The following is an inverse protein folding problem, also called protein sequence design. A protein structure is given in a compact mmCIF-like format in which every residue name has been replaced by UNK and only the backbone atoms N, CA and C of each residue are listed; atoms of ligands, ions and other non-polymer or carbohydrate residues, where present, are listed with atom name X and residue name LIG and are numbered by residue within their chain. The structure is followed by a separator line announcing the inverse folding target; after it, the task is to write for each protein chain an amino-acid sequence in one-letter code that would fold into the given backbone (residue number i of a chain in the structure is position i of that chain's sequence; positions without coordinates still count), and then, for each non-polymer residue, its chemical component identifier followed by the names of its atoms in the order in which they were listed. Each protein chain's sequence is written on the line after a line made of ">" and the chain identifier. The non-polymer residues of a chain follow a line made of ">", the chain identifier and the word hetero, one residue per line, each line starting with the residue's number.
data_IF_104926420389
#
_entry.id   IF_104926420389
#
_cell.length_a   1.000
_cell.length_b   1.000
_cell.length_c   1.000
_cell.angle_alpha   90.00
_cell.angle_beta   90.00
_cell.angle_gamma   90.00
#
_symmetry.space_group_name_H-M   'P 1'
#
loop_
_entity.id
_entity.type
_entity.pdbx_description
1 polymer ?
#
# COMPACT_ATOMS: atom_id res chain seq x y z
N UNK A 1 33.13 57.62 -26.74
CA UNK A 1 32.94 58.19 -24.97
C UNK A 1 32.21 58.44 -24.57
N UNK A 2 31.47 57.02 -24.30
CA UNK A 2 29.65 56.98 -23.58
C UNK A 2 30.15 56.66 -22.08
N UNK A 3 30.43 57.43 -20.85
CA UNK A 3 30.72 57.08 -19.42
C UNK A 3 29.53 57.04 -18.86
N UNK A 4 29.09 55.52 -18.79
CA UNK A 4 27.56 55.05 -17.90
C UNK A 4 28.11 55.66 -16.74
N UNK A 5 27.35 56.77 -15.84
CA UNK A 5 27.41 57.17 -14.71
C UNK A 5 26.74 55.96 -13.80
N UNK A 6 27.29 55.20 -12.81
CA UNK A 6 26.65 54.41 -11.94
C UNK A 6 26.44 54.62 -10.76
N UNK A 7 24.85 54.84 -11.07
CA UNK A 7 23.96 55.70 -9.48
C UNK A 7 23.95 54.58 -8.21
N UNK A 8 24.62 54.46 -7.17
CA UNK A 8 24.19 53.84 -5.98
C UNK A 8 22.96 54.31 -5.72
N UNK A 9 22.61 52.94 -4.99
CA UNK A 9 21.46 52.90 -4.45
C UNK A 9 20.78 53.28 -3.25
N UNK A 10 20.55 54.37 -2.89
CA UNK A 10 19.78 54.67 -1.70
C UNK A 10 19.43 53.83 -0.52
N UNK A 11 20.41 54.11 1.06
CA UNK A 11 20.26 53.39 1.63
C UNK A 11 19.09 53.99 2.58
N UNK A 12 17.85 53.51 2.42
CA UNK A 12 17.24 53.44 3.21
C UNK A 12 15.62 53.02 2.91
N UNK A 13 15.57 51.70 2.30
CA UNK A 13 14.41 51.09 2.46
C UNK A 13 14.48 49.92 3.47
N UNK A 14 13.57 50.09 4.12
CA UNK A 14 13.28 48.88 4.87
C UNK A 14 13.25 47.34 4.63
N UNK A 15 13.80 46.57 4.69
CA UNK A 15 13.18 45.39 3.80
C UNK A 15 12.29 44.77 4.87
N UNK A 16 11.38 44.20 4.63
CA UNK A 16 9.96 43.68 5.02
C UNK A 16 10.41 42.37 5.82
N UNK A 17 9.89 42.30 7.14
CA UNK A 17 10.37 40.77 7.67
C UNK A 17 9.87 39.56 6.81
N UNK A 18 10.48 39.31 6.61
CA UNK A 18 10.00 37.93 5.07
C UNK A 18 9.54 37.04 5.35
N UNK A 19 8.90 36.82 7.37
CA UNK A 19 8.37 36.18 7.74
C UNK A 19 7.41 36.79 8.67
N UNK A 20 5.88 36.45 8.23
CA UNK A 20 4.80 36.73 9.22
C UNK A 20 4.89 36.28 10.77
N UNK A 21 6.20 37.26 11.84
CA UNK A 21 5.93 36.69 13.04
C UNK A 21 4.74 36.54 13.70
N UNK A 22 3.69 35.63 13.08
CA UNK A 22 2.42 35.62 13.80
C UNK A 22 3.15 34.48 15.21
N UNK A 23 2.87 35.36 16.66
CA UNK A 23 2.85 34.44 17.90
C UNK A 23 1.27 33.76 17.49
N UNK A 24 0.93 32.81 16.69
CA UNK A 24 -0.22 32.01 17.15
C UNK A 24 -0.36 30.96 17.12
N UNK A 25 -0.48 30.08 18.22
CA UNK A 25 -1.41 29.55 18.88
C UNK A 25 0.01 28.10 18.64
N UNK A 26 1.00 28.27 19.67
CA UNK A 26 1.59 26.72 20.10
C UNK A 26 0.48 25.59 20.32
N UNK A 27 -0.35 25.61 19.81
CA UNK A 27 -1.29 24.63 19.93
C UNK A 27 -0.53 23.36 19.16
N UNK A 28 -0.54 22.43 20.32
CA UNK A 28 0.77 21.01 19.95
C UNK A 28 0.15 20.41 18.86
N UNK A 29 0.89 20.68 17.64
CA UNK A 29 0.70 19.79 15.86
C UNK A 29 0.21 18.92 16.42
N UNK A 30 -1.33 18.24 16.53
CA UNK A 30 -1.62 16.71 17.08
C UNK A 30 -1.53 16.15 15.47
N UNK A 31 -0.40 14.97 15.67
CA UNK A 31 -0.68 14.14 14.20
C UNK A 31 -1.84 13.67 14.36
N UNK A 32 -2.42 14.01 12.60
CA UNK A 32 -3.31 13.53 11.93
C UNK A 32 -3.64 12.23 12.29
N UNK A 33 -4.43 11.68 12.63
CA UNK A 33 -5.10 10.63 12.77
C UNK A 33 -6.80 10.40 11.83
N UNK A 34 -6.93 9.69 11.35
CA UNK A 34 -7.92 9.26 10.11
C UNK A 34 -9.59 9.18 10.91
N UNK A 35 -10.78 9.50 11.05
CA UNK A 35 -11.26 8.86 11.70
C UNK A 35 -12.22 7.90 10.65
N UNK A 36 -12.99 6.73 11.35
CA UNK A 36 -13.40 5.58 10.41
C UNK A 36 -14.78 6.46 9.32
N UNK A 37 -15.14 7.14 10.02
CA UNK A 37 -16.51 7.97 8.83
C UNK A 37 -15.96 8.92 8.39
N UNK A 38 -14.43 9.30 7.73
CA UNK A 38 -13.84 10.09 6.82
C UNK A 38 -12.60 9.56 5.98
N UNK A 39 -13.27 8.14 6.20
CA UNK A 39 -12.53 7.35 4.77
C UNK A 39 -13.41 6.59 3.56
N UNK A 40 -13.23 7.38 2.28
CA UNK A 40 -13.60 6.82 1.16
C UNK A 40 -13.37 5.72 0.85
N UNK A 41 -13.93 4.66 0.60
CA UNK A 41 -13.62 3.50 -0.20
C UNK A 41 -14.10 3.29 -0.90
N UNK A 42 -12.94 2.88 -2.12
CA UNK A 42 -13.20 2.67 -3.55
C UNK A 42 -12.93 0.90 -3.42
N UNK A 43 -13.33 0.63 -5.12
CA UNK A 43 -13.23 -0.68 -5.26
C UNK A 43 -12.63 -1.13 -6.48
N UNK A 44 -11.53 -2.39 -6.26
CA UNK A 44 -10.66 -2.50 -7.44
C UNK A 44 -10.74 -3.74 -7.78
N UNK A 45 -11.28 -4.03 -9.53
CA UNK A 45 -11.12 -4.72 -9.98
C UNK A 45 -9.65 -5.15 -10.75
N UNK A 46 -8.65 -6.51 -10.27
CA UNK A 46 -7.69 -6.57 -10.40
C UNK A 46 -7.68 -7.80 -11.66
N UNK A 47 -7.06 -8.32 -12.84
CA UNK A 47 -7.36 -9.08 -13.83
C UNK A 47 -5.82 -10.26 -13.12
N UNK A 48 -5.89 -11.43 -12.78
CA UNK A 48 -5.14 -11.96 -12.23
C UNK A 48 -4.20 -12.83 -13.63
N UNK A 49 -4.70 -12.55 -14.42
CA UNK A 49 -4.20 -13.57 -15.83
C UNK A 49 -2.52 -13.31 -15.83
N UNK A 50 -1.66 -14.46 -15.75
CA UNK A 50 -0.90 -14.51 -16.45
C UNK A 50 0.54 -13.70 -15.16
N UNK A 51 -0.19 -12.99 -14.26
CA UNK A 51 0.24 -12.61 -12.92
C UNK A 51 1.24 -12.77 -12.52
N UNK A 52 2.31 -13.25 -12.25
CA UNK A 52 2.87 -13.57 -10.83
C UNK A 52 1.96 -13.53 -9.75
N UNK A 53 1.95 -14.42 -9.13
CA UNK A 53 1.30 -14.45 -7.31
C UNK A 53 1.89 -13.75 -6.64
N UNK A 54 2.91 -13.54 -6.30
CA UNK A 54 3.55 -13.02 -5.30
C UNK A 54 3.35 -11.64 -5.86
N UNK A 55 3.73 -10.98 -6.89
CA UNK A 55 3.10 -9.38 -7.33
C UNK A 55 2.07 -8.90 -7.40
N UNK A 56 1.04 -10.42 -7.59
CA UNK A 56 0.25 -9.48 -7.00
C UNK A 56 -0.86 -9.42 -5.71
N UNK A 57 -0.22 -10.26 -4.83
CA UNK A 57 -0.14 -10.27 -3.78
C UNK A 57 0.07 -9.47 -3.19
N UNK A 58 1.37 -8.73 -3.11
CA UNK A 58 2.03 -7.61 -2.55
C UNK A 58 1.50 -6.14 -2.85
N UNK A 59 0.90 -6.24 -4.26
CA UNK A 59 -0.28 -5.04 -4.83
C UNK A 59 -1.34 -5.30 -4.21
N UNK A 60 -1.93 -6.08 -4.29
CA UNK A 60 -3.30 -6.46 -3.41
C UNK A 60 -3.40 -6.23 -1.76
N UNK A 61 -2.48 -6.45 -1.16
CA UNK A 61 -2.10 -6.50 0.13
C UNK A 61 -1.71 -4.75 0.56
N UNK A 62 -1.04 -4.10 -0.39
CA UNK A 62 -0.96 -2.67 -0.33
C UNK A 62 -1.81 -1.83 -0.33
N UNK A 63 -3.34 -2.35 -1.16
CA UNK A 63 -4.34 -1.93 -1.25
C UNK A 63 -5.43 -1.41 -0.54
N UNK A 64 -4.93 -3.00 -0.10
CA UNK A 64 -6.38 -3.71 0.99
C UNK A 64 -6.03 -2.70 2.60
N UNK A 65 -4.54 -2.64 2.64
CA UNK A 65 -4.13 -1.77 3.89
C UNK A 65 -4.31 -0.19 3.76
N UNK A 66 -4.26 0.21 2.06
CA UNK A 66 -4.24 1.43 2.14
C UNK A 66 -3.52 2.16 2.09
N UNK A 67 -2.46 1.95 1.68
CA UNK A 67 -0.53 2.26 2.04
C UNK A 67 -0.69 3.42 0.86
N UNK A 68 -1.40 3.30 -0.58
CA UNK A 68 -1.66 4.29 -1.49
C UNK A 68 -2.23 5.43 -0.64
N UNK A 69 -2.78 5.25 0.31
CA UNK A 69 -3.72 6.69 0.65
C UNK A 69 -2.89 7.62 1.21
N UNK A 70 -2.54 9.25 1.26
CA UNK A 70 -2.17 10.03 2.12
C UNK A 70 -2.59 9.61 3.46
N UNK A 71 -3.67 9.07 4.13
CA UNK A 71 -4.32 9.26 5.41
C UNK A 71 -4.02 7.97 6.12
N UNK A 72 -2.78 6.79 5.47
CA UNK A 72 -2.69 5.80 6.02
C UNK A 72 -1.86 5.66 7.48
N UNK A 73 -2.71 5.04 8.75
CA UNK A 73 -2.30 5.21 9.38
C UNK A 73 -2.41 3.99 10.15
N UNK A 74 -1.17 3.25 10.56
CA UNK A 74 -0.86 1.51 11.25
C UNK A 74 -2.17 1.00 11.82
N UNK A 75 -2.93 2.21 12.65
CA UNK A 75 -4.30 1.94 13.57
C UNK A 75 -5.06 1.67 13.28
N UNK A 76 -5.53 2.52 11.64
CA UNK A 76 -6.84 2.67 11.08
C UNK A 76 -6.93 1.59 9.90
N UNK A 77 -7.68 0.97 10.16
CA UNK A 77 -8.04 0.53 8.51
C UNK A 77 -8.91 1.37 7.46
N UNK A 78 -7.64 2.07 6.39
CA UNK A 78 -7.99 2.93 5.62
C UNK A 78 -8.05 2.25 4.04
N UNK A 79 -8.01 0.80 4.20
CA UNK A 79 -7.84 0.29 3.01
C UNK A 79 -9.20 -0.09 2.22
N UNK A 80 -8.79 -0.51 0.70
CA UNK A 80 -10.25 -0.38 -0.13
C UNK A 80 -10.48 -1.66 -0.79
N UNK A 81 -11.44 -2.27 -0.98
CA UNK A 81 -12.29 -3.15 -1.46
C UNK A 81 -11.60 -3.96 -2.72
N UNK A 82 -10.87 -4.97 -2.61
CA UNK A 82 -10.44 -5.97 -3.87
C UNK A 82 -11.17 -6.93 -4.34
N UNK A 83 -11.28 -7.06 -5.87
CA UNK A 83 -11.83 -7.90 -6.12
C UNK A 83 -11.11 -8.69 -7.33
N UNK A 84 -10.48 -9.97 -7.37
CA UNK A 84 -9.82 -10.74 -8.05
C UNK A 84 -10.55 -11.24 -8.97
N UNK A 85 -10.44 -11.22 -10.15
CA UNK A 85 -10.74 -11.97 -11.35
C UNK A 85 -9.56 -12.84 -11.67
N UNK A 86 -10.26 -14.22 -12.44
CA UNK A 86 -9.09 -15.14 -13.29
C UNK A 86 -7.82 -15.61 -12.40
N UNK A 87 -8.42 -15.90 -11.24
CA UNK A 87 -7.27 -16.72 -10.12
C UNK A 87 -6.86 -17.61 -11.04
N UNK A 88 -7.56 -18.34 -11.67
CA UNK A 88 -7.05 -19.83 -12.08
C UNK A 88 -5.93 -19.66 -13.37
N UNK A 89 -5.80 -18.25 -13.50
CA UNK A 89 -4.59 -18.44 -14.64
C UNK A 89 -3.27 -17.55 -14.39
N UNK A 90 -3.37 -17.56 -13.13
CA UNK A 90 -2.23 -16.69 -12.03
C UNK A 90 -0.89 -17.69 -11.93
N UNK A 91 0.17 -16.83 -12.55
CA UNK A 91 1.00 -17.21 -13.16
C UNK A 91 2.51 -17.29 -11.76
N UNK A 92 3.27 -18.73 -11.94
CA UNK A 92 4.02 -19.31 -10.78
C UNK A 92 5.60 -19.41 -11.68
N UNK A 93 6.53 -18.34 -10.59
CA UNK A 93 7.57 -18.32 -11.30
C UNK A 93 8.34 -19.89 -10.79
N UNK A 94 8.87 -20.35 -11.75
CA UNK A 94 10.24 -21.17 -11.41
C UNK A 94 9.21 -22.65 -11.22
N UNK A 95 10.07 -23.76 -10.55
CA UNK A 95 9.31 -24.64 -10.19
C UNK A 95 8.31 -24.71 -9.13
N UNK A 96 8.51 -23.94 -8.81
CA UNK A 96 7.09 -23.27 -7.57
C UNK A 96 5.56 -23.87 -7.80
N UNK A 97 5.66 -24.56 -8.94
CA UNK A 97 4.24 -25.32 -9.02
C UNK A 97 4.34 -26.57 -8.71
N UNK A 98 5.32 -27.16 -8.84
CA UNK A 98 5.51 -28.63 -8.70
C UNK A 98 6.31 -28.84 -6.65
N UNK A 99 6.89 -28.24 -6.60
CA UNK A 99 8.06 -28.00 -5.33
C UNK A 99 6.87 -26.88 -4.16
N UNK A 100 6.09 -26.23 -4.36
CA UNK A 100 5.56 -25.49 -3.37
C UNK A 100 4.67 -26.04 -2.79
N UNK A 101 4.48 -26.51 -1.75
CA UNK A 101 2.98 -26.78 -0.57
C UNK A 101 2.61 -25.60 0.63
N UNK A 102 1.21 -25.85 0.27
CA UNK A 102 0.58 -25.11 1.58
C UNK A 102 0.55 -25.94 2.10
N UNK A 103 0.64 -25.51 3.80
CA UNK A 103 0.04 -26.19 4.83
C UNK A 103 -0.57 -25.54 5.54
N UNK A 104 -1.78 -26.44 6.04
CA UNK A 104 -2.88 -26.26 7.38
C UNK A 104 -2.36 -26.98 8.39
N UNK A 105 -2.59 -26.40 9.79
CA UNK A 105 -2.77 -26.74 10.87
C UNK A 105 -4.35 -26.94 11.24
N UNK A 106 -4.60 -28.07 12.00
CA UNK A 106 -5.98 -28.27 12.87
C UNK A 106 -5.94 -27.69 14.02
N UNK A 107 -4.89 -27.72 14.84
CA UNK A 107 -4.46 -27.60 16.39
C UNK A 107 -4.71 -28.63 17.22
N UNK A 108 -5.01 -29.63 16.82
CA UNK A 108 -4.65 -31.23 17.05
C UNK A 108 -3.19 -31.36 17.06
N UNK A 109 -2.62 -32.59 17.90
CA UNK A 109 -1.32 -33.17 17.61
C UNK A 109 -1.56 -34.48 16.13
N UNK A 110 -0.35 -34.08 15.21
CA UNK A 110 -0.42 -34.57 13.81
C UNK A 110 -1.49 -34.01 12.82
N UNK A 111 -2.17 -33.11 13.34
CA UNK A 111 -3.01 -32.50 12.55
C UNK A 111 -2.22 -31.78 11.29
N UNK A 112 -0.99 -31.48 11.26
CA UNK A 112 -0.77 -31.06 9.55
C UNK A 112 -1.12 -31.81 8.59
N UNK A 113 -1.61 -30.86 7.44
CA UNK A 113 -2.17 -31.10 6.28
C UNK A 113 -1.30 -30.35 4.99
N UNK A 114 -0.74 -31.28 4.19
CA UNK A 114 -0.02 -30.61 3.53
C UNK A 114 -0.85 -30.87 1.90
N UNK A 115 -0.77 -29.78 0.67
CA UNK A 115 -1.43 -29.94 0.05
C UNK A 115 -0.50 -29.17 -1.35
N UNK A 116 -0.09 -29.84 -1.86
CA UNK A 116 0.83 -29.20 -3.86
C UNK A 116 0.04 -28.24 -4.42
N UNK A 117 0.51 -27.10 -4.25
CA UNK A 117 0.36 -26.06 -5.40
C UNK A 117 -0.90 -26.19 -6.67
N UNK A 118 0.35 -27.59 -7.26
CA UNK A 118 -0.60 -27.99 -8.21
C UNK A 118 -1.80 -28.46 -8.33
N UNK A 119 -2.15 -28.64 -7.41
CA UNK A 119 -3.67 -29.82 -7.25
C UNK A 119 -4.50 -28.61 -6.36
N UNK A 120 -3.62 -27.94 -5.43
CA UNK A 120 -4.52 -26.49 -5.21
C UNK A 120 -5.32 -25.49 -6.15
N UNK A 121 -4.26 -25.36 -7.26
CA UNK A 121 -4.82 -24.03 -8.28
C UNK A 121 -5.34 -25.26 -9.41
N UNK A 122 -5.61 -26.00 -9.24
CA UNK A 122 -6.85 -27.55 -10.21
C UNK A 122 -7.98 -27.33 -9.31
N UNK A 123 -8.25 -27.22 -7.97
CA UNK A 123 -9.17 -27.39 -7.41
C UNK A 123 -9.89 -26.20 -7.17
N UNK A 124 -8.80 -25.20 -6.39
CA UNK A 124 -9.50 -24.10 -5.90
C UNK A 124 -8.36 -22.62 -5.56
N UNK A 125 -8.19 -22.12 -7.46
CA UNK A 125 -7.19 -21.51 -7.64
C UNK A 125 -7.73 -20.16 -6.51
N UNK A 126 -8.56 -19.87 -6.20
CA UNK A 126 -9.23 -18.47 -5.12
C UNK A 126 -8.40 -18.62 -4.15
N UNK A 127 -8.41 -20.37 -3.43
CA UNK A 127 -8.07 -20.16 -2.08
C UNK A 127 -6.54 -19.93 -2.06
N UNK A 128 -5.52 -19.89 -3.28
CA UNK A 128 -4.21 -20.11 -3.27
C UNK A 128 -3.80 -18.53 -3.38
N UNK A 129 -4.55 -17.64 -3.98
CA UNK A 129 -4.43 -16.43 -3.89
C UNK A 129 -4.77 -15.94 -2.75
N UNK A 130 -5.89 -16.19 -2.33
CA UNK A 130 -6.72 -15.23 -1.05
C UNK A 130 -5.32 -15.59 0.19
N UNK A 131 -5.13 -17.26 0.26
CA UNK A 131 -3.66 -17.29 1.21
C UNK A 131 -2.65 -16.75 1.08
N UNK A 132 -1.85 -16.68 0.02
CA UNK A 132 -1.06 -15.38 -0.69
C UNK A 132 -0.97 -14.23 -0.15
N UNK A 133 -2.37 -13.52 -0.18
CA UNK A 133 -2.62 -12.13 -0.29
C UNK A 133 -2.87 -11.68 1.53
N UNK A 134 -3.12 -13.12 2.20
CA UNK A 134 -3.30 -13.00 3.76
C UNK A 134 -2.25 -13.02 4.30
N UNK A 135 -1.28 -13.55 3.53
CA UNK A 135 0.20 -14.29 4.87
C UNK A 135 0.94 -12.64 4.24
N UNK A 136 0.60 -11.60 3.71
CA UNK A 136 1.08 -10.33 3.83
C UNK A 136 0.17 -9.50 4.01
N UNK A 137 -0.81 -9.61 4.84
CA UNK A 137 -1.45 -8.73 5.62
C UNK A 137 -0.77 -8.80 7.35
N UNK A 138 -0.96 -8.05 7.85
CA UNK A 138 -1.06 -7.72 9.74
C UNK A 138 -1.81 -8.87 10.56
#
# INVERSE_FOLDING_TARGET
>A
MLRASFQSPVLGEAIPPAFPTTTEDTSAVRTYSPKPGEVARAWHVIDATDVVLGRLASQTAQLLRGKHKPQYAPHVDVGDFVVIVNAGKVALTGNKRENKTAYRHSGFPGGLKSTPYTVLLAERPSRAVEKAVRGMLP
#
